data_IF_987653921579
#
_entry.id   IF_987653921579
#
_cell.length_a   1.000
_cell.length_b   1.000
_cell.length_c   1.000
_cell.angle_alpha   90.00
_cell.angle_beta   90.00
_cell.angle_gamma   90.00
#
_symmetry.space_group_name_H-M   'P 1'
#
loop_
_entity.id
_entity.type
_entity.pdbx_description
1 polymer ?
#
# COMPACT_ATOMS: atom_id res chain seq x y z
N UNK A 1 8.07 -25.09 -1.47
CA UNK A 1 8.14 -24.35 -2.88
C UNK A 1 6.95 -23.65 -3.32
N UNK A 2 6.72 -22.41 -2.82
CA UNK A 2 5.33 -21.51 -3.69
C UNK A 2 5.87 -21.26 -4.69
N UNK A 3 4.60 -22.17 -5.34
CA UNK A 3 4.68 -21.53 -6.79
C UNK A 3 4.27 -20.29 -7.57
N UNK A 4 5.42 -20.22 -8.23
CA UNK A 4 5.45 -18.28 -8.81
C UNK A 4 3.98 -17.91 -9.34
N UNK A 5 2.88 -17.06 -8.78
CA UNK A 5 1.74 -17.02 -9.86
C UNK A 5 1.92 -16.86 -11.18
N UNK A 6 1.61 -17.29 -12.24
CA UNK A 6 1.26 -17.09 -13.53
C UNK A 6 0.98 -15.61 -14.07
N UNK A 7 1.59 -15.26 -15.12
CA UNK A 7 1.45 -13.62 -15.29
C UNK A 7 0.16 -13.55 -16.44
N UNK A 8 -0.45 -12.51 -15.72
CA UNK A 8 -1.58 -12.31 -16.21
C UNK A 8 -1.75 -12.17 -17.55
N UNK A 9 -2.89 -13.14 -18.54
CA UNK A 9 -3.16 -13.04 -19.97
C UNK A 9 -3.98 -12.21 -19.84
N UNK A 10 -4.42 -12.14 -21.27
CA UNK A 10 -5.30 -10.96 -22.25
C UNK A 10 -6.62 -11.72 -21.38
N UNK A 11 -6.77 -12.95 -21.88
CA UNK A 11 -8.03 -13.83 -21.25
C UNK A 11 -8.51 -13.18 -19.68
N UNK A 12 -7.29 -13.49 -18.76
CA UNK A 12 -7.63 -13.42 -17.29
C UNK A 12 -7.68 -11.52 -17.21
N UNK A 13 -7.72 -10.57 -17.84
CA UNK A 13 -7.65 -9.34 -17.65
C UNK A 13 -8.80 -8.77 -17.89
N UNK A 14 -9.68 -9.78 -18.86
CA UNK A 14 -10.96 -9.43 -19.09
C UNK A 14 -11.91 -9.91 -18.11
N UNK A 15 -11.90 -10.81 -17.57
CA UNK A 15 -12.52 -11.39 -16.22
C UNK A 15 -12.48 -10.54 -14.87
N UNK A 16 -11.48 -10.44 -14.97
CA UNK A 16 -11.01 -9.38 -13.61
C UNK A 16 -11.44 -7.69 -13.82
N UNK A 17 -11.61 -7.26 -15.27
CA UNK A 17 -12.12 -6.24 -15.43
C UNK A 17 -13.57 -6.29 -14.95
N UNK A 18 -13.93 -6.94 -15.32
CA UNK A 18 -15.70 -7.30 -15.60
C UNK A 18 -15.93 -7.63 -13.95
N UNK A 19 -15.19 -8.63 -13.17
CA UNK A 19 -15.83 -8.57 -11.73
C UNK A 19 -15.24 -6.95 -10.94
N UNK A 20 -14.54 -6.26 -11.29
CA UNK A 20 -14.19 -4.78 -10.74
C UNK A 20 -15.46 -3.63 -11.15
N UNK A 21 -16.61 -4.24 -12.15
CA UNK A 21 -17.26 -3.01 -12.76
C UNK A 21 -18.89 -3.33 -11.80
N UNK A 22 -19.03 -4.14 -11.38
CA UNK A 22 -20.08 -4.80 -10.73
C UNK A 22 -20.61 -3.86 -9.14
N UNK A 23 -21.40 -2.81 -9.49
CA UNK A 23 -21.40 -1.71 -8.36
C UNK A 23 -22.75 -2.45 -7.54
N UNK A 24 -22.11 -2.57 -6.62
CA UNK A 24 -23.89 -3.33 -5.40
C UNK A 24 -24.28 -1.88 -4.52
N UNK A 25 -24.74 -0.94 -6.32
CA UNK A 25 -25.80 -0.16 -5.43
C UNK A 25 -27.10 0.26 -6.45
N UNK A 26 -27.77 -1.10 -6.35
CA UNK A 26 -29.39 -1.12 -7.10
C UNK A 26 -30.15 -1.66 -6.18
N UNK A 27 -30.36 -1.95 -4.91
CA UNK A 27 -31.26 -2.71 -3.92
C UNK A 27 -31.38 -1.92 -3.19
N UNK A 28 -31.09 -0.47 -2.91
CA UNK A 28 -31.50 0.26 -1.22
C UNK A 28 -33.43 0.97 -2.10
N UNK A 29 -34.04 0.12 -2.44
CA UNK A 29 -35.49 0.31 -2.60
C UNK A 29 -35.76 1.40 -1.44
N UNK A 30 -36.64 2.53 -2.48
CA UNK A 30 -38.30 2.79 -1.80
C UNK A 30 -38.39 3.22 -0.62
N UNK A 31 -38.04 2.97 0.24
CA UNK A 31 -37.77 3.17 2.16
C UNK A 31 -38.48 4.85 2.15
N UNK A 32 -37.76 5.91 1.38
CA UNK A 32 -37.82 7.25 1.74
C UNK A 32 -38.85 8.07 1.08
N UNK A 33 -39.98 7.93 0.84
CA UNK A 33 -41.30 7.98 0.60
C UNK A 33 -42.61 8.43 1.34
N UNK A 34 -42.51 8.65 2.43
CA UNK A 34 -43.84 8.62 3.37
C UNK A 34 -43.12 9.34 5.34
N UNK A 35 -42.41 10.30 5.15
CA UNK A 35 -41.93 11.18 6.64
C UNK A 35 -42.08 12.02 6.45
N UNK A 36 -42.77 12.96 5.42
CA UNK A 36 -42.63 14.68 5.52
C UNK A 36 -43.30 15.26 6.41
N UNK A 37 -44.14 14.70 7.12
CA UNK A 37 -45.00 15.25 8.55
C UNK A 37 -45.22 14.65 9.55
N UNK A 38 -44.34 14.89 10.38
CA UNK A 38 -44.16 14.77 11.86
C UNK A 38 -42.67 15.17 12.05
N UNK A 39 -42.87 16.37 13.42
CA UNK A 39 -41.84 16.87 13.49
C UNK A 39 -41.29 15.65 14.97
N UNK A 40 -40.61 14.82 14.88
CA UNK A 40 -39.96 14.11 15.82
C UNK A 40 -38.58 14.44 15.79
N UNK A 41 -37.81 15.08 17.03
CA UNK A 41 -36.52 15.61 16.38
C UNK A 41 -35.66 14.69 16.10
N UNK A 42 -34.57 15.66 15.70
CA UNK A 42 -32.85 14.72 14.54
C UNK A 42 -32.75 14.12 15.17
N UNK A 43 -32.75 12.64 15.24
CA UNK A 43 -31.72 11.94 15.21
C UNK A 43 -30.17 12.74 15.10
N UNK A 44 -29.59 12.80 16.60
CA UNK A 44 -27.74 13.54 16.53
C UNK A 44 -27.54 12.21 16.17
N UNK A 45 -27.46 11.63 14.83
CA UNK A 45 -26.82 10.36 14.42
C UNK A 45 -25.13 11.12 15.07
N UNK A 46 -24.67 10.59 15.84
CA UNK A 46 -23.07 11.24 15.98
C UNK A 46 -22.40 10.90 14.15
N UNK A 47 -21.99 11.97 13.94
CA UNK A 47 -21.36 11.91 12.77
C UNK A 47 -20.21 10.71 12.71
N UNK A 48 -20.32 10.27 12.54
CA UNK A 48 -19.55 8.81 11.93
C UNK A 48 -18.33 9.23 10.99
N UNK A 49 -17.95 10.32 11.20
CA UNK A 49 -16.43 10.76 10.30
C UNK A 49 -15.65 9.15 10.66
N UNK A 50 -15.87 8.44 9.63
CA UNK A 50 -15.20 7.30 9.10
C UNK A 50 -14.07 8.39 8.66
N UNK A 51 -13.12 7.63 9.54
CA UNK A 51 -11.70 8.03 9.57
C UNK A 51 -10.85 8.01 8.17
N UNK A 52 -11.45 9.21 7.80
CA UNK A 52 -11.04 9.43 6.24
C UNK A 52 -9.02 9.38 6.73
N UNK A 53 -8.77 8.45 6.47
CA UNK A 53 -6.98 8.20 6.45
C UNK A 53 -7.15 9.15 5.27
N UNK A 54 -6.28 10.60 5.35
CA UNK A 54 -5.42 11.05 4.52
C UNK A 54 -4.93 10.96 3.18
N UNK A 55 -5.43 10.95 1.82
CA UNK A 55 -5.26 10.66 0.54
C UNK A 55 -3.43 10.51 0.72
N UNK A 56 -2.43 11.58 1.23
CA UNK A 56 -1.74 11.58 1.73
C UNK A 56 -0.98 11.09 2.30
N UNK A 57 -1.35 9.60 3.15
CA UNK A 57 -0.57 9.26 3.77
C UNK A 57 -0.52 7.49 3.19
N UNK A 58 0.53 6.49 4.10
CA UNK A 58 0.74 5.07 3.29
C UNK A 58 -0.44 4.53 3.90
N UNK A 59 -1.05 4.64 4.98
CA UNK A 59 -2.23 4.36 5.39
C UNK A 59 -3.68 4.16 4.50
N UNK A 60 -3.59 5.14 3.30
CA UNK A 60 -4.48 5.43 2.43
C UNK A 60 -4.23 4.66 1.38
N UNK A 61 -3.20 3.67 1.41
CA UNK A 61 -2.44 2.84 0.07
C UNK A 61 -1.94 1.47 0.25
N UNK A 62 -2.34 1.30 1.74
CA UNK A 62 -3.25 -0.29 2.80
C UNK A 62 -3.92 -0.95 2.32
N UNK A 63 -3.42 -1.80 1.58
CA UNK A 63 -4.85 -2.77 1.36
C UNK A 63 -4.94 -2.99 -0.59
N UNK A 64 -4.81 -1.24 -1.22
CA UNK A 64 -4.99 -1.20 -1.77
C UNK A 64 -4.30 -2.07 -3.57
N UNK A 65 -5.00 -3.08 -3.95
CA UNK A 65 -3.90 -4.02 -5.19
C UNK A 65 -3.19 -3.22 -5.74
N UNK A 66 -3.70 -2.05 -6.50
CA UNK A 66 -3.30 -1.16 -7.58
C UNK A 66 -2.03 -0.43 -7.16
N UNK A 67 -2.53 0.26 -5.75
CA UNK A 67 -0.85 0.63 -5.11
C UNK A 67 -0.12 0.40 -4.75
N UNK A 68 -0.32 -0.91 -3.87
CA UNK A 68 0.91 -2.02 -4.21
C UNK A 68 1.38 -2.80 -5.34
N UNK A 69 0.99 -2.85 -6.32
CA UNK A 69 1.60 -3.30 -7.33
C UNK A 69 2.45 -2.56 -7.60
N UNK A 70 2.01 -1.01 -8.39
CA UNK A 70 2.68 0.16 -8.55
C UNK A 70 3.98 0.55 -7.32
N UNK A 71 3.94 0.25 -5.95
CA UNK A 71 5.13 0.20 -5.29
C UNK A 71 5.94 -0.77 -5.48
N UNK A 72 5.67 -2.15 -5.84
CA UNK A 72 6.25 -3.55 -6.03
C UNK A 72 6.80 -3.16 -7.34
N UNK A 73 6.47 -2.69 -8.71
CA UNK A 73 6.90 -1.85 -9.75
C UNK A 73 8.38 -1.47 -9.42
N UNK A 74 8.13 -0.08 -9.08
CA UNK A 74 9.15 0.63 -8.22
C UNK A 74 10.67 0.10 -7.56
N UNK A 75 9.99 -0.91 -6.69
CA UNK A 75 11.04 -1.53 -5.89
C UNK A 75 11.82 -2.54 -6.75
N UNK A 76 11.08 -3.15 -7.66
CA UNK A 76 11.75 -3.78 -8.59
C UNK A 76 13.01 -3.31 -9.43
N UNK A 77 12.43 -2.05 -9.57
CA UNK A 77 13.28 -1.33 -10.78
C UNK A 77 14.12 -0.77 -10.44
N UNK A 78 14.04 -0.30 -9.03
CA UNK A 78 15.13 1.00 -8.46
C UNK A 78 15.74 0.51 -6.88
N UNK A 79 15.46 -0.32 -6.32
CA UNK A 79 15.47 -0.90 -5.03
C UNK A 79 16.55 -2.11 -5.01
N UNK A 80 15.61 -3.53 -5.85
CA UNK A 80 16.00 -5.02 -5.58
C UNK A 80 16.94 -5.14 -6.27
N UNK A 81 17.01 -5.10 -7.90
CA UNK A 81 18.04 -5.55 -8.46
C UNK A 81 19.30 -5.05 -8.01
N UNK A 82 19.94 -3.91 -7.52
CA UNK A 82 21.18 -4.21 -6.91
C UNK A 82 21.27 -4.03 -5.46
N UNK A 83 20.49 -4.14 -4.85
CA UNK A 83 20.82 -4.33 -3.26
C UNK A 83 20.14 -4.71 -2.11
N UNK A 84 18.72 -4.77 -2.61
CA UNK A 84 17.84 -5.19 -1.58
C UNK A 84 17.20 -6.92 -1.82
N UNK A 85 17.28 -7.35 -3.21
CA UNK A 85 17.38 -8.23 -3.56
C UNK A 85 17.65 -10.09 -2.78
N UNK A 86 16.88 -10.73 -2.50
CA UNK A 86 17.46 -12.11 -1.49
C UNK A 86 18.60 -12.54 -2.28
N UNK A 87 18.52 -12.43 -3.75
CA UNK A 87 19.21 -13.46 -4.43
C UNK A 87 20.94 -12.91 -4.69
N UNK A 88 20.70 -11.69 -4.39
CA UNK A 88 22.05 -10.93 -3.72
C UNK A 88 23.32 -11.83 -3.00
N UNK A 89 24.73 -11.53 -3.28
CA UNK A 89 25.68 -11.96 -2.71
C UNK A 89 25.35 -11.83 -0.99
N UNK A 90 25.81 -12.14 0.18
CA UNK A 90 25.87 -12.01 1.37
C UNK A 90 26.70 -10.92 1.72
N UNK A 91 26.59 -9.90 2.53
CA UNK A 91 27.09 -8.40 2.73
C UNK A 91 26.84 -7.41 1.55
N UNK A 92 26.49 -7.94 0.59
CA UNK A 92 25.52 -6.94 -0.43
C UNK A 92 24.46 -6.65 -0.08
N UNK A 93 23.60 -7.13 0.37
CA UNK A 93 22.09 -6.92 0.43
C UNK A 93 21.30 -6.93 1.53
N UNK A 94 20.68 -5.89 2.16
CA UNK A 94 19.54 -6.03 3.77
C UNK A 94 18.65 -6.54 3.00
N UNK A 95 17.80 -7.47 3.83
CA UNK A 95 16.42 -7.83 3.44
C UNK A 95 15.47 -7.16 4.02
N UNK A 96 14.59 -6.00 3.24
CA UNK A 96 14.05 -4.94 3.85
C UNK A 96 12.49 -5.80 3.97
N UNK A 97 12.39 -6.83 4.36
CA UNK A 97 10.74 -8.05 4.54
C UNK A 97 10.95 -8.87 5.38
N UNK A 98 12.67 -8.51 6.42
CA UNK A 98 12.68 -9.21 7.72
C UNK A 98 12.03 -8.35 8.83
N UNK A 99 12.10 -8.86 9.81
CA UNK A 99 12.09 -7.63 11.51
C UNK A 99 12.94 -6.90 11.52
N UNK A 100 14.43 -6.78 11.05
CA UNK A 100 15.17 -5.80 11.87
C UNK A 100 15.61 -4.25 10.69
N UNK A 101 14.65 -3.74 11.10
CA UNK A 101 15.01 -2.33 10.43
C UNK A 101 15.84 -1.41 12.16
N UNK A 102 17.00 -0.67 11.16
CA UNK A 102 17.81 0.05 12.52
C UNK A 102 18.02 1.29 12.25
N UNK A 103 17.47 2.04 11.08
CA UNK A 103 17.05 3.42 11.11
C UNK A 103 15.36 3.53 11.05
N UNK A 104 14.71 3.20 11.88
CA UNK A 104 13.43 3.31 12.45
C UNK A 104 12.50 2.29 11.29
N UNK A 105 11.05 2.17 11.90
CA UNK A 105 10.31 1.15 11.24
C UNK A 105 8.96 1.84 11.56
N UNK A 106 8.53 3.39 11.48
CA UNK A 106 7.41 4.42 10.94
C UNK A 106 7.60 4.69 9.52
N UNK A 107 6.44 4.97 9.05
CA UNK A 107 5.98 5.47 7.46
C UNK A 107 7.58 6.11 7.34
N UNK A 108 7.55 7.58 8.19
CA UNK A 108 8.13 8.61 8.46
C UNK A 108 9.20 8.30 7.95
N UNK A 109 10.25 7.24 8.80
CA UNK A 109 11.43 6.70 8.83
C UNK A 109 11.78 6.36 7.80
N UNK A 110 10.85 4.83 6.87
CA UNK A 110 10.95 4.72 5.65
C UNK A 110 10.80 5.62 5.09
N UNK A 111 9.99 6.26 4.99
CA UNK A 111 10.16 7.66 3.50
C UNK A 111 11.55 8.35 3.72
N UNK A 112 11.88 8.79 5.00
CA UNK A 112 12.78 9.55 4.95
C UNK A 112 14.21 8.99 4.97
N UNK A 113 14.22 7.60 5.19
CA UNK A 113 15.93 6.81 4.29
C UNK A 113 15.67 6.86 3.09
N UNK A 114 14.60 6.69 2.31
CA UNK A 114 14.25 6.22 0.56
C UNK A 114 14.82 8.23 0.02
N UNK A 115 14.34 9.25 0.93
CA UNK A 115 14.32 10.40 0.17
C UNK A 115 15.41 10.82 0.49
N UNK A 116 16.57 10.61 1.70
CA UNK A 116 17.90 10.82 2.13
C UNK A 116 18.98 10.18 1.81
N UNK A 117 18.47 8.79 1.49
CA UNK A 117 19.72 7.83 1.80
C UNK A 117 20.43 7.26 3.00
N UNK A 118 21.43 6.65 3.04
CA UNK A 118 21.97 6.34 4.48
C UNK A 118 23.94 6.77 4.29
N UNK A 119 23.81 7.80 4.96
CA UNK A 119 25.41 8.43 5.01
C UNK A 119 26.65 7.43 5.20
N UNK A 120 27.71 7.35 4.44
CA UNK A 120 28.89 6.25 4.96
C UNK A 120 28.19 4.61 4.26
N UNK A 121 27.10 4.58 3.43
CA UNK A 121 26.82 3.67 2.82
C UNK A 121 26.69 3.41 1.31
N UNK A 122 26.01 2.13 0.68
CA UNK A 122 25.59 2.33 -0.60
C UNK A 122 24.38 3.02 -0.90
N UNK A 123 23.26 3.12 0.40
CA UNK A 123 22.06 2.88 0.21
C UNK A 123 21.98 4.77 -0.48
N UNK A 124 21.40 5.12 -1.83
CA UNK A 124 21.23 6.50 -2.52
C UNK A 124 20.23 7.49 -1.77
N UNK A 125 20.07 8.24 -1.76
CA UNK A 125 18.98 9.42 -1.70
C UNK A 125 18.12 9.61 -2.88
N UNK A 126 17.15 9.28 -3.01
CA UNK A 126 16.25 9.01 -4.36
C UNK A 126 15.61 10.29 -4.44
N UNK A 127 15.52 11.23 -3.12
CA UNK A 127 14.96 12.52 -3.92
C UNK A 127 13.42 12.96 -3.81
N UNK A 128 13.04 13.37 -4.70
CA UNK A 128 11.78 13.81 -5.12
C UNK A 128 11.85 12.78 -7.11
N UNK A 129 12.52 11.62 -6.87
CA UNK A 129 12.78 11.61 -8.61
C UNK A 129 12.09 9.62 -8.26
N UNK A 130 10.86 10.37 -8.41
CA UNK A 130 9.46 8.90 -8.56
C UNK A 130 8.95 9.72 -9.60
N UNK A 131 8.49 8.67 -10.28
CA UNK A 131 7.57 8.74 -11.86
C UNK A 131 6.16 9.80 -11.50
N UNK A 132 5.27 9.31 -10.52
CA UNK A 132 4.13 9.95 -9.85
C UNK A 132 3.90 10.14 -8.68
N UNK A 133 2.94 11.21 -8.39
CA UNK A 133 2.54 11.47 -7.28
C UNK A 133 2.36 10.34 -6.45
N UNK A 134 2.43 10.26 -5.47
CA UNK A 134 2.55 9.43 -3.94
C UNK A 134 3.09 8.11 -4.27
N UNK A 135 4.05 8.14 -4.74
CA UNK A 135 4.73 6.94 -5.55
C UNK A 135 5.47 6.26 -4.43
N UNK A 136 6.76 7.31 -3.46
CA UNK A 136 6.95 7.09 -2.43
C UNK A 136 6.17 6.51 -1.51
N UNK A 137 4.84 6.82 -1.14
CA UNK A 137 4.21 6.26 -0.61
C UNK A 137 3.85 4.87 -0.69
N UNK A 138 3.50 4.80 -2.31
CA UNK A 138 2.78 3.50 -2.64
C UNK A 138 4.32 2.39 -2.63
N UNK A 139 5.31 2.95 -2.14
CA UNK A 139 6.52 1.72 -2.20
C UNK A 139 7.05 1.87 -0.63
N UNK A 140 6.29 2.39 0.24
CA UNK A 140 6.63 2.21 1.75
C UNK A 140 5.49 1.20 2.09
N UNK A 141 4.02 2.01 1.46
CA UNK A 141 2.93 0.72 1.53
C UNK A 141 3.03 -0.83 0.92
N UNK A 142 4.14 -1.26 0.23
CA UNK A 142 4.71 -1.98 -0.62
C UNK A 142 5.41 -3.04 0.69
N UNK A 143 6.22 -1.98 0.51
CA UNK A 143 7.28 -2.39 1.91
C UNK A 143 7.39 -3.16 3.13
N UNK A 144 5.50 -2.36 3.66
CA UNK A 144 5.18 -2.71 4.78
C UNK A 144 4.02 -4.30 4.82
N UNK A 145 3.46 -4.04 3.63
CA UNK A 145 2.82 -4.81 3.26
C UNK A 145 3.55 -6.79 2.96
N UNK A 146 4.45 -6.45 2.65
CA UNK A 146 5.38 -7.22 2.09
C UNK A 146 6.26 -8.05 3.37
N UNK A 147 6.27 -7.24 4.24
CA UNK A 147 7.10 -7.28 5.58
C UNK A 147 6.36 -8.63 6.33
N UNK A 148 7.42 -9.39 6.81
CA UNK A 148 6.44 -10.63 7.35
C UNK A 148 6.05 -10.64 9.14
N UNK A 149 4.98 -11.28 9.16
CA UNK A 149 4.72 -10.89 10.56
C UNK A 149 6.05 -10.95 11.38
N UNK A 150 6.34 -9.96 11.95
CA UNK A 150 7.26 -10.00 13.29
C UNK A 150 6.94 -10.47 14.64
N UNK A 151 5.92 -11.46 15.01
CA UNK A 151 5.66 -12.22 16.13
C UNK A 151 6.91 -12.58 17.00
N UNK A 152 7.37 -11.51 18.39
CA UNK A 152 8.38 -12.46 19.07
C UNK A 152 8.43 -13.70 19.02
N UNK A 153 9.76 -14.08 18.28
CA UNK A 153 10.53 -15.33 19.31
C UNK A 153 11.08 -15.01 20.23
N UNK A 154 10.12 -15.15 21.64
CA UNK A 154 10.02 -15.04 22.94
C UNK A 154 11.17 -16.20 23.05
#
# INVERSE_FOLDING_TARGET
MMDRPEPLNEKNFTVYKTLQNIKPVSLVLIFYASCFFAGCGEPILPRMQTGQVAQNSVEFFEGDLEALARGNAIYLGSCANFCHEYSLPEGHRLNLFDCSWIYGDSNEDIASVIVKGVKGTRMPGFGDNFPEAHDLKKVVAYLRSSRRSCELIL
#
